data_IF_503717418704
#
_entry.id   IF_503717418704
#
_cell.length_a   1.000
_cell.length_b   1.000
_cell.length_c   1.000
_cell.angle_alpha   90.00
_cell.angle_beta   90.00
_cell.angle_gamma   90.00
#
_symmetry.space_group_name_H-M   'P 1'
#
loop_
_entity.id
_entity.type
_entity.pdbx_description
1 polymer ?
#
# COMPACT_ATOMS: atom_id res chain seq x y z
N UNK A 1 -2.83 -21.39 3.97
CA UNK A 1 -0.90 -20.99 4.03
C UNK A 1 -0.56 -19.61 3.17
N UNK A 2 -2.28 -18.79 3.34
CA UNK A 2 -1.80 -17.91 2.68
C UNK A 2 -0.92 -17.54 1.28
N UNK A 3 -1.17 -18.42 0.92
CA UNK A 3 -0.86 -18.58 -0.86
C UNK A 3 -1.67 -18.02 -1.85
N UNK A 4 -1.28 -16.78 -2.53
CA UNK A 4 -1.87 -16.01 -3.78
C UNK A 4 -1.76 -16.65 -5.36
N UNK A 5 -3.24 -15.99 -5.69
CA UNK A 5 -2.71 -16.60 -7.29
C UNK A 5 -3.48 -15.17 -8.01
N UNK A 6 -2.68 -14.77 -9.04
CA UNK A 6 -3.51 -13.65 -9.75
C UNK A 6 -3.60 -14.25 -10.97
N UNK A 7 -4.96 -13.65 -12.04
CA UNK A 7 -5.09 -13.92 -13.13
C UNK A 7 -5.05 -12.38 -14.08
N UNK A 8 -5.34 -12.32 -15.16
CA UNK A 8 -5.73 -11.57 -16.28
C UNK A 8 -4.39 -11.31 -16.71
N UNK A 9 -4.77 -9.38 -17.14
CA UNK A 9 -3.45 -8.92 -17.96
C UNK A 9 -2.42 -8.84 -17.13
N UNK A 10 -1.21 -9.58 -17.34
CA UNK A 10 -0.33 -10.10 -16.63
C UNK A 10 1.03 -7.98 -16.52
N UNK A 11 0.49 -7.15 -17.57
CA UNK A 11 1.21 -6.01 -16.89
C UNK A 11 0.33 -5.19 -15.92
N UNK A 12 -0.98 -5.49 -15.72
CA UNK A 12 -1.81 -5.21 -14.45
C UNK A 12 -2.25 -5.82 -13.25
N UNK A 13 -1.13 -6.65 -13.40
CA UNK A 13 -0.98 -7.62 -12.02
C UNK A 13 -1.81 -9.28 -11.96
N UNK A 14 -2.36 -9.34 -13.28
CA UNK A 14 -2.26 -11.03 -13.38
C UNK A 14 -1.53 -12.08 -13.71
N UNK A 15 -0.49 -11.55 -13.05
CA UNK A 15 1.18 -12.27 -13.00
C UNK A 15 1.69 -12.22 -11.96
N UNK A 16 1.58 -12.81 -11.04
CA UNK A 16 2.06 -12.64 -9.49
C UNK A 16 3.74 -13.46 -9.61
N UNK A 17 3.83 -14.21 -10.74
CA UNK A 17 5.17 -15.35 -10.32
C UNK A 17 6.81 -14.94 -10.28
N UNK A 18 6.53 -13.47 -10.91
CA UNK A 18 7.97 -12.84 -9.98
C UNK A 18 8.23 -12.24 -8.83
N UNK A 19 7.06 -12.22 -7.76
CA UNK A 19 6.78 -12.29 -6.40
C UNK A 19 6.36 -13.58 -5.51
N UNK A 20 5.98 -14.61 -6.22
CA UNK A 20 5.34 -15.76 -5.98
C UNK A 20 5.72 -16.34 -4.77
N UNK A 21 7.60 -16.20 -4.52
CA UNK A 21 8.08 -17.19 -3.70
C UNK A 21 7.95 -16.43 -2.20
N UNK A 22 7.61 -14.89 -2.28
CA UNK A 22 7.30 -13.95 -0.96
C UNK A 22 5.91 -14.08 -0.73
N UNK A 23 4.65 -14.74 -1.28
CA UNK A 23 3.59 -14.20 -1.39
C UNK A 23 3.24 -15.47 -0.47
N UNK A 24 3.56 -15.97 0.86
CA UNK A 24 3.43 -16.71 1.55
C UNK A 24 3.09 -15.91 2.90
N UNK A 25 1.88 -16.83 3.51
CA UNK A 25 1.30 -16.00 5.12
C UNK A 25 0.31 -15.05 5.01
N UNK A 26 -0.26 -14.55 3.37
CA UNK A 26 -0.64 -13.53 3.34
C UNK A 26 -1.80 -13.37 4.19
N UNK A 27 -2.20 -12.34 5.20
CA UNK A 27 -3.39 -12.07 5.70
C UNK A 27 -3.67 -10.85 4.86
N UNK A 28 -3.83 -10.26 4.15
CA UNK A 28 -4.51 -9.10 3.67
C UNK A 28 -3.96 -9.02 2.30
N UNK A 29 -4.98 -8.54 0.79
CA UNK A 29 -4.86 -7.78 -0.25
C UNK A 29 -5.51 -6.58 -1.12
N UNK A 30 -5.43 -5.91 -1.14
CA UNK A 30 -5.42 -4.52 -1.50
C UNK A 30 -5.02 -4.37 -3.07
N UNK A 31 -6.14 -3.74 -3.67
CA UNK A 31 -5.77 -3.32 -5.40
C UNK A 31 -6.09 -2.19 -5.56
N UNK A 32 -5.26 -1.69 -6.26
CA UNK A 32 -5.16 -0.22 -7.24
C UNK A 32 -5.64 -0.42 -8.27
N UNK A 33 -6.12 0.77 -9.59
CA UNK A 33 -6.23 0.31 -10.94
C UNK A 33 -5.81 -0.58 -11.46
N UNK A 34 -4.10 -0.77 -11.21
CA UNK A 34 -3.76 -2.04 -12.03
C UNK A 34 -2.41 -2.61 -10.96
N UNK A 35 -2.44 -2.07 -9.85
CA UNK A 35 -1.38 -3.18 -8.98
C UNK A 35 -2.13 -3.58 -8.02
N UNK A 36 -1.39 -4.62 -6.89
CA UNK A 36 -1.99 -5.35 -6.16
C UNK A 36 -0.60 -4.89 -4.92
N UNK A 37 -1.29 -4.75 -3.68
CA UNK A 37 -0.46 -5.37 -2.48
C UNK A 37 -1.08 -6.58 -1.30
N UNK A 38 0.44 -7.03 -1.00
CA UNK A 38 -0.18 -7.81 -0.26
C UNK A 38 0.13 -7.95 1.15
N UNK A 39 -0.32 -7.72 2.31
CA UNK A 39 0.25 -7.66 3.49
C UNK A 39 0.71 -9.21 4.22
N UNK A 40 1.68 -9.46 4.31
CA UNK A 40 1.95 -10.89 5.08
C UNK A 40 1.95 -11.00 6.71
N UNK A 41 1.78 -11.60 7.19
CA UNK A 41 1.32 -12.19 8.96
C UNK A 41 2.72 -11.55 9.20
N UNK A 42 3.82 -11.25 9.11
CA UNK A 42 5.01 -10.41 10.43
C UNK A 42 4.90 -9.16 9.38
N UNK A 43 4.01 -8.36 8.83
CA UNK A 43 3.24 -6.76 8.77
C UNK A 43 4.39 -6.45 7.56
N UNK A 44 4.54 -7.37 6.54
CA UNK A 44 5.94 -6.88 5.53
C UNK A 44 4.77 -6.78 4.49
N UNK A 45 4.86 -5.96 3.50
CA UNK A 45 4.25 -5.55 2.52
C UNK A 45 5.06 -5.83 1.09
N UNK A 46 4.59 -6.61 0.27
CA UNK A 46 4.65 -7.04 -1.28
C UNK A 46 3.74 -6.41 -2.21
N UNK A 47 4.37 -6.07 -2.84
CA UNK A 47 3.45 -5.56 -4.01
C UNK A 47 3.44 -5.66 -5.67
N UNK A 48 3.02 -5.87 -6.92
CA UNK A 48 3.46 -6.08 -8.06
C UNK A 48 2.22 -5.64 -8.89
N UNK A 49 2.03 -5.92 -9.85
CA UNK A 49 1.55 -5.33 -11.43
C UNK A 49 2.26 -3.47 -11.60
N UNK A 50 1.40 -2.88 -12.59
CA UNK A 50 1.72 -1.83 -12.79
C UNK A 50 2.66 -0.87 -11.84
N UNK A 51 4.45 -0.43 -12.04
CA UNK A 51 4.92 0.36 -11.68
C UNK A 51 4.04 1.58 -11.42
N UNK A 52 3.72 2.26 -12.18
CA UNK A 52 2.78 3.63 -12.05
C UNK A 52 1.60 3.35 -11.28
N UNK A 53 1.35 2.24 -11.00
CA UNK A 53 -0.31 1.91 -10.17
C UNK A 53 0.67 1.88 -9.14
N UNK A 54 1.69 2.30 -8.38
CA UNK A 54 1.74 1.10 -6.80
C UNK A 54 2.69 -0.46 -6.52
N UNK A 55 2.58 -0.65 -8.04
CA UNK A 55 3.21 -2.27 -8.43
C UNK A 55 4.49 -2.45 -8.18
N UNK A 56 5.20 -1.83 -7.58
CA UNK A 56 6.71 -1.40 -7.22
C UNK A 56 6.91 0.02 -5.61
N UNK A 57 7.45 -1.03 -5.06
CA UNK A 57 7.16 -0.45 -3.38
C UNK A 57 8.79 -0.18 -2.80
N UNK A 58 9.36 -0.48 -3.57
CA UNK A 58 11.11 -0.60 -3.43
C UNK A 58 11.76 0.48 -2.51
N UNK A 59 11.35 1.77 -3.41
CA UNK A 59 11.77 3.04 -2.76
C UNK A 59 11.46 2.72 -1.07
N UNK A 60 9.98 2.65 -0.84
CA UNK A 60 10.01 2.83 0.28
C UNK A 60 9.62 1.62 1.16
N UNK A 61 10.67 0.62 1.15
CA UNK A 61 10.60 -0.88 1.60
C UNK A 61 11.23 -0.88 3.13
N UNK A 62 12.15 0.18 3.17
CA UNK A 62 12.47 0.24 4.74
C UNK A 62 11.67 0.72 5.35
N UNK A 63 10.50 1.70 5.20
CA UNK A 63 9.52 2.52 6.08
C UNK A 63 8.73 1.76 5.72
N UNK A 64 7.97 0.57 5.28
CA UNK A 64 7.08 -0.53 5.13
C UNK A 64 7.21 -1.77 6.34
N UNK A 65 7.74 -0.91 7.30
CA UNK A 65 8.18 -2.03 8.48
C UNK A 65 6.67 -2.09 9.39
N UNK A 66 6.24 -3.44 10.03
CA UNK A 66 5.00 -3.23 11.00
C UNK A 66 3.85 -2.69 10.64
N UNK A 67 3.20 -2.87 8.74
CA UNK A 67 1.89 -2.17 9.12
C UNK A 67 0.89 -2.82 9.61
N UNK A 68 -0.21 -2.26 9.42
CA UNK A 68 -1.33 -2.35 9.88
C UNK A 68 -2.26 -2.56 9.09
N UNK A 69 -2.52 -1.25 8.02
CA UNK A 69 -3.38 -1.32 6.97
C UNK A 69 -2.78 -0.91 5.63
N UNK A 70 -2.84 -1.38 4.66
CA UNK A 70 -2.94 -0.72 3.29
C UNK A 70 -4.53 -0.16 2.48
N UNK A 71 -4.33 1.40 2.29
CA UNK A 71 -5.76 2.21 1.83
C UNK A 71 -5.14 2.32 0.22
N UNK A 72 -5.46 1.94 -1.37
CA UNK A 72 -5.08 2.05 -2.29
C UNK A 72 -6.10 3.24 -2.91
N UNK A 73 -5.52 3.67 -3.18
CA UNK A 73 -6.33 5.17 -4.72
C UNK A 73 -6.14 4.49 -5.96
N UNK A 74 -6.28 5.43 -6.97
CA UNK A 74 -6.18 4.95 -8.40
C UNK A 74 -5.27 4.58 -8.48
N UNK A 75 -3.66 5.40 -8.33
CA UNK A 75 -2.61 5.31 -8.90
C UNK A 75 -1.90 5.41 -7.78
N UNK A 76 -1.92 5.35 -6.13
CA UNK A 76 -1.14 5.48 -5.03
C UNK A 76 -1.69 4.71 -4.26
N UNK A 77 0.14 3.91 -3.02
CA UNK A 77 -1.33 3.54 -1.99
C UNK A 77 -0.92 4.26 -0.51
N UNK A 78 -1.34 3.94 0.45
CA UNK A 78 -0.68 4.86 1.63
C UNK A 78 -0.78 3.70 2.64
N UNK A 79 -0.18 3.54 3.16
CA UNK A 79 0.28 2.31 4.19
C UNK A 79 0.06 3.01 5.69
N UNK A 80 -0.62 2.07 6.88
CA UNK A 80 -0.98 2.62 8.31
C UNK A 80 0.07 1.67 9.02
N UNK A 81 1.30 2.69 9.75
CA UNK A 81 1.70 1.43 10.42
C UNK A 81 1.27 1.35 11.79
N UNK A 82 1.72 0.31 12.81
CA UNK A 82 1.48 0.13 14.25
C UNK A 82 1.52 1.09 14.96
N UNK A 83 2.69 2.45 14.94
CA UNK A 83 3.06 3.20 15.44
C UNK A 83 1.61 4.36 15.06
N UNK A 84 0.46 4.48 14.24
CA UNK A 84 0.29 5.07 13.82
C UNK A 84 0.87 6.23 12.50
N UNK A 85 1.85 6.01 12.11
CA UNK A 85 2.78 6.80 11.04
C UNK A 85 1.78 6.30 10.00
N UNK A 86 2.12 7.27 9.03
CA UNK A 86 2.21 6.56 7.57
C UNK A 86 3.07 6.78 6.29
N UNK A 87 3.05 5.96 5.85
CA UNK A 87 3.74 5.93 4.32
C UNK A 87 3.04 5.69 3.23
N UNK A 88 3.14 6.70 2.53
CA UNK A 88 2.74 7.00 0.85
C UNK A 88 4.09 6.79 0.18
N UNK A 89 3.37 5.63 -1.18
CA UNK A 89 4.39 5.44 -2.72
C UNK A 89 3.36 5.76 -3.52
N UNK A 90 4.15 6.20 -4.80
CA UNK A 90 3.97 6.15 -6.23
C UNK A 90 3.13 7.79 -6.64
N UNK A 91 2.29 7.60 -7.07
CA UNK A 91 1.89 9.26 -8.09
C UNK A 91 1.53 10.16 -7.00
N UNK A 92 2.49 11.16 -7.10
CA UNK A 92 2.10 12.24 -6.20
C UNK A 92 0.80 12.96 -6.65
N UNK A 93 0.32 13.04 -7.80
CA UNK A 93 -0.71 13.58 -7.91
C UNK A 93 -1.80 12.79 -7.55
N UNK A 94 -1.80 11.48 -6.88
CA UNK A 94 -2.49 10.57 -6.63
C UNK A 94 -3.02 10.83 -5.12
N UNK A 95 -2.09 11.18 -4.34
CA UNK A 95 -1.40 11.10 -2.74
C UNK A 95 -0.21 10.44 -2.38
N UNK A 96 0.38 9.83 -3.46
CA UNK A 96 1.64 9.23 -3.28
C UNK A 96 2.81 9.81 -2.59
N UNK A 97 3.15 10.90 -2.62
CA UNK A 97 3.89 11.96 -1.43
C UNK A 97 3.21 12.37 -0.06
N UNK A 98 3.23 11.98 0.16
CA UNK A 98 2.81 12.85 1.97
C UNK A 98 3.69 13.61 2.06
N UNK A 99 4.80 14.05 1.67
CA UNK A 99 6.26 14.52 2.40
C UNK A 99 5.65 16.18 3.17
N UNK A 100 4.26 16.90 2.64
CA UNK A 100 4.15 17.48 3.00
C UNK A 100 3.41 18.12 4.12
N UNK A 101 2.95 17.09 4.55
CA UNK A 101 1.99 16.71 5.98
C UNK A 101 2.19 15.48 6.83
N UNK A 102 3.44 14.87 6.60
CA UNK A 102 4.02 14.20 6.96
C UNK A 102 4.16 14.01 8.68
N UNK A 103 4.24 15.50 9.13
CA UNK A 103 3.87 15.96 10.53
C UNK A 103 2.25 15.47 11.56
N UNK A 104 1.65 16.04 10.70
CA UNK A 104 0.00 15.66 10.94
C UNK A 104 0.05 14.56 10.84
N UNK A 105 0.24 13.07 10.16
CA UNK A 105 0.07 11.97 10.03
C UNK A 105 0.88 11.23 10.80
N UNK A 106 0.21 11.67 12.15
CA UNK A 106 0.27 11.00 13.36
C UNK A 106 -0.37 10.67 14.12
N UNK A 107 -0.18 9.46 15.05
CA UNK A 107 -1.99 8.48 15.64
C UNK A 107 -2.91 8.73 14.57
N UNK A 108 -2.80 7.89 13.39
CA UNK A 108 -3.56 7.77 12.12
C UNK A 108 -4.80 6.50 12.32
N UNK A 109 -5.36 6.50 12.61
CA UNK A 109 -6.38 5.73 13.04
C UNK A 109 -7.34 4.89 11.95
N UNK A 110 -7.56 5.88 10.29
CA UNK A 110 -8.00 5.41 9.38
C UNK A 110 -7.16 6.72 8.26
N UNK A 111 -7.48 5.99 6.84
CA UNK A 111 -7.70 6.60 5.72
C UNK A 111 -8.37 6.35 5.26
N UNK A 112 -9.05 7.12 4.45
CA UNK A 112 -9.89 7.35 3.41
C UNK A 112 -9.37 8.10 1.97
N UNK A 113 -9.11 6.89 0.82
CA UNK A 113 -8.68 6.88 -0.69
C UNK A 113 -10.00 7.56 -0.87
N UNK A 114 -10.00 8.29 -2.06
CA UNK A 114 -10.63 8.99 -3.06
C UNK A 114 -9.86 8.40 -4.32
N UNK A 115 -10.23 8.95 -5.72
CA UNK A 115 -9.86 8.24 -7.14
C UNK A 115 -8.25 9.41 -6.66
N UNK A 116 -7.78 10.43 -6.29
CA UNK A 116 -7.03 11.11 -6.28
C UNK A 116 -6.02 11.78 -5.20
N UNK A 117 -6.82 11.29 -4.08
CA UNK A 117 -6.29 12.16 -2.87
C UNK A 117 -6.70 10.81 -1.56
N UNK A 118 -6.34 11.18 -0.40
CA UNK A 118 -5.88 10.54 0.64
C UNK A 118 -6.69 11.56 1.81
N UNK A 119 -7.83 11.05 2.59
CA UNK A 119 -7.80 12.04 4.21
C UNK A 119 -7.63 10.68 5.29
N UNK A 120 -6.79 11.78 6.08
CA UNK A 120 -6.51 11.14 7.55
C UNK A 120 -7.85 11.13 8.28
N UNK A 121 -8.09 10.11 9.67
CA UNK A 121 -8.42 10.50 10.55
C UNK A 121 -7.78 9.97 11.74
N UNK A 122 -7.50 11.32 12.48
CA UNK A 122 -6.14 11.56 13.60
C UNK A 122 -7.00 10.97 15.01
N UNK A 123 -6.25 10.28 15.68
CA UNK A 123 -6.93 9.98 17.54
C UNK A 123 -6.40 11.14 18.18
N UNK A 124 -6.38 12.34 17.87
CA UNK A 124 -6.24 13.39 18.80
C UNK A 124 -7.56 14.60 18.31
N UNK A 125 -8.81 13.96 17.38
CA UNK A 125 -9.82 14.49 17.12
C UNK A 125 -9.43 15.64 16.54
N UNK A 126 -8.29 15.92 15.45
CA UNK A 126 -8.78 17.55 14.70
C UNK A 126 -8.90 17.22 13.18
#
# INVERSE_FOLDING_TARGET
DGTVVSWGNAEFGGDSSSVQHQLRNVVCLDASGSAFAATLQDRSVITWGDAEFGGDSHAVKHELLDVRQICPSRHAFAAILLDGSVVTWRSPDFGGDSSAVCHQLKGVLQIQPSLFAFAALLDDGS
#
